data_IF_756827173443
#
_entry.id   IF_756827173443
#
_cell.length_a   1.000
_cell.length_b   1.000
_cell.length_c   1.000
_cell.angle_alpha   90.00
_cell.angle_beta   90.00
_cell.angle_gamma   90.00
#
_symmetry.space_group_name_H-M   'P 1'
#
loop_
_entity.id
_entity.type
_entity.pdbx_description
1 polymer ?
#
# COMPACT_ATOMS: atom_id res chain seq x y z
N UNK A 1 -14.09 10.55 -27.28
CA UNK A 1 -14.45 11.65 -26.56
C UNK A 1 -13.89 12.15 -25.12
N UNK A 2 -14.10 12.79 -25.15
CA UNK A 2 -12.66 13.85 -24.25
C UNK A 2 -13.88 13.40 -22.50
N UNK A 3 -12.95 12.92 -21.23
CA UNK A 3 -13.59 12.90 -20.01
C UNK A 3 -13.26 14.32 -19.66
N UNK A 4 -14.82 15.15 -19.09
CA UNK A 4 -14.96 15.69 -18.80
C UNK A 4 -15.47 16.05 -17.26
N UNK A 5 -14.55 15.50 -16.40
CA UNK A 5 -16.03 15.41 -14.94
C UNK A 5 -15.87 16.38 -13.91
N UNK A 6 -14.97 17.62 -14.47
CA UNK A 6 -15.11 19.06 -13.65
C UNK A 6 -14.56 20.17 -14.81
N UNK A 7 -14.87 21.07 -14.14
CA UNK A 7 -14.18 22.48 -14.71
C UNK A 7 -13.31 22.72 -14.08
N UNK A 8 -11.33 22.65 -14.92
CA UNK A 8 -10.34 23.12 -14.57
C UNK A 8 -10.01 24.50 -13.77
N UNK A 9 -10.98 24.88 -14.17
CA UNK A 9 -10.64 26.51 -13.92
C UNK A 9 -11.30 27.16 -12.55
N UNK A 10 -12.46 25.61 -11.90
CA UNK A 10 -12.62 25.77 -10.37
C UNK A 10 -11.23 25.07 -9.00
N UNK A 11 -10.51 24.46 -9.57
CA UNK A 11 -9.44 24.03 -8.91
C UNK A 11 -8.12 25.08 -9.13
N UNK A 12 -7.73 25.70 -8.10
CA UNK A 12 -5.97 26.71 -7.98
C UNK A 12 -5.18 25.77 -7.65
N UNK A 13 -3.68 25.29 -8.20
CA UNK A 13 -2.74 24.92 -7.80
C UNK A 13 -2.28 25.35 -6.79
N UNK A 14 -2.03 24.55 -6.00
CA UNK A 14 -1.34 25.38 -4.40
C UNK A 14 0.06 25.40 -4.53
N UNK A 15 0.66 25.22 -6.19
CA UNK A 15 2.31 25.88 -5.96
C UNK A 15 3.18 24.97 -5.53
N UNK A 16 2.45 23.54 -5.26
CA UNK A 16 3.78 22.63 -5.40
C UNK A 16 4.20 21.78 -6.17
N UNK A 17 5.38 21.51 -6.44
CA UNK A 17 6.13 21.33 -7.32
C UNK A 17 5.87 19.81 -7.42
N UNK A 18 5.97 18.89 -8.87
CA UNK A 18 6.14 18.07 -8.73
C UNK A 18 6.87 16.85 -8.07
N UNK A 19 7.39 15.97 -8.21
CA UNK A 19 8.43 15.18 -7.17
C UNK A 19 8.75 13.38 -7.61
N UNK A 20 9.66 13.37 -6.91
CA UNK A 20 10.29 11.90 -7.39
C UNK A 20 10.91 10.81 -6.43
N UNK A 21 10.58 10.14 -6.01
CA UNK A 21 11.74 9.33 -5.05
C UNK A 21 11.45 7.74 -5.53
N UNK A 22 12.78 7.40 -5.01
CA UNK A 22 12.82 5.80 -5.27
C UNK A 22 12.10 4.62 -4.29
N UNK A 23 11.13 4.23 -5.15
CA UNK A 23 10.27 2.61 -3.94
C UNK A 23 11.66 1.86 -3.33
N UNK A 24 12.05 1.28 -4.45
CA UNK A 24 12.83 -0.14 -4.41
C UNK A 24 14.07 0.66 -4.85
N UNK A 25 15.06 0.62 -2.84
CA UNK A 25 16.50 0.80 -3.08
C UNK A 25 17.03 -0.28 -1.81
N UNK A 26 16.85 -1.18 -1.83
CA UNK A 26 17.11 -2.42 -1.33
C UNK A 26 17.36 -2.16 0.18
N UNK A 27 16.69 -1.10 0.84
CA UNK A 27 17.31 -0.70 2.01
C UNK A 27 16.34 -1.51 3.08
N UNK A 28 15.07 -2.10 2.90
CA UNK A 28 13.48 -2.42 3.11
C UNK A 28 13.61 -4.10 3.55
N UNK A 29 14.38 -4.89 3.51
CA UNK A 29 14.07 -6.05 3.19
C UNK A 29 14.58 -7.12 1.89
N UNK A 30 15.16 -6.30 1.33
CA UNK A 30 15.14 -6.71 -0.11
C UNK A 30 14.42 -6.16 -1.36
N UNK A 31 15.17 -6.45 -2.34
CA UNK A 31 14.60 -5.90 -3.85
C UNK A 31 13.65 -5.37 -4.20
N UNK A 32 12.34 -6.35 -3.22
CA UNK A 32 10.80 -6.08 -3.56
C UNK A 32 10.50 -5.22 -2.46
N UNK A 33 10.68 -4.45 -1.57
CA UNK A 33 10.50 -4.26 -0.81
C UNK A 33 10.90 -2.76 -0.50
N UNK A 34 9.61 -1.50 -0.12
CA UNK A 34 10.16 -0.28 -0.52
C UNK A 34 9.12 0.42 0.44
N UNK A 35 9.56 1.81 0.66
CA UNK A 35 8.59 2.85 1.10
C UNK A 35 8.89 3.77 0.81
N UNK A 36 7.90 5.34 0.96
CA UNK A 36 8.30 6.67 0.46
C UNK A 36 6.75 7.44 1.09
N UNK A 37 7.39 8.11 2.05
CA UNK A 37 6.11 8.89 2.84
C UNK A 37 6.16 9.87 1.55
N UNK A 38 4.54 10.17 1.82
CA UNK A 38 4.04 11.04 1.08
C UNK A 38 4.78 12.68 1.41
N UNK A 39 4.91 12.57 2.29
CA UNK A 39 5.79 14.50 2.77
C UNK A 39 6.94 13.81 2.46
N UNK A 40 8.06 13.22 2.08
CA UNK A 40 8.60 13.39 0.61
C UNK A 40 8.79 13.55 -0.64
N UNK A 41 7.82 13.25 -1.35
CA UNK A 41 6.99 14.03 -2.28
C UNK A 41 6.60 14.69 -2.42
N UNK A 42 5.99 15.62 -0.69
CA UNK A 42 5.07 16.76 -0.91
C UNK A 42 3.91 16.62 -0.83
N UNK A 43 3.75 15.32 -0.97
CA UNK A 43 1.78 15.00 -0.96
C UNK A 43 1.44 14.31 0.04
N UNK A 44 -0.20 13.53 0.04
CA UNK A 44 -0.85 13.33 1.50
C UNK A 44 -0.60 11.49 1.29
N UNK A 45 -0.44 11.21 0.38
CA UNK A 45 -0.14 9.89 0.57
C UNK A 45 1.35 8.84 0.50
N UNK A 46 1.05 7.86 1.56
CA UNK A 46 2.43 6.96 1.12
C UNK A 46 2.55 5.77 0.60
N UNK A 47 3.61 5.62 -0.11
CA UNK A 47 3.68 4.26 -0.97
C UNK A 47 4.41 3.18 -0.66
N UNK A 48 4.21 1.76 -0.23
CA UNK A 48 4.93 1.06 0.28
C UNK A 48 4.77 -0.27 -0.46
N UNK A 49 5.58 -0.89 -0.72
CA UNK A 49 5.60 -2.15 -1.74
C UNK A 49 5.91 -3.34 -0.37
N UNK A 50 5.10 -4.39 -0.89
CA UNK A 50 5.73 -5.68 -0.13
C UNK A 50 6.29 -6.96 -1.04
N UNK A 51 7.03 -7.32 -1.09
CA UNK A 51 7.41 -8.65 -1.54
C UNK A 51 8.28 -9.74 -0.71
N UNK A 52 7.60 -11.14 -1.10
CA UNK A 52 8.28 -12.42 -0.74
C UNK A 52 8.16 -13.48 -1.56
N UNK A 53 9.22 -14.29 -1.50
CA UNK A 53 9.01 -15.84 -2.38
C UNK A 53 7.95 -17.18 -1.36
N UNK A 54 7.65 -16.63 0.08
CA UNK A 54 7.55 -17.77 0.71
C UNK A 54 6.33 -18.02 0.93
N UNK A 55 5.17 -19.10 0.44
CA UNK A 55 4.00 -18.94 0.96
C UNK A 55 3.80 -19.22 2.62
N UNK A 56 2.71 -19.07 3.00
CA UNK A 56 2.98 -18.43 4.65
C UNK A 56 3.28 -17.30 5.10
N UNK A 57 4.31 -16.19 4.82
CA UNK A 57 4.96 -15.06 4.96
C UNK A 57 4.22 -14.17 4.73
N UNK A 58 4.69 -13.61 5.66
CA UNK A 58 3.66 -11.77 5.58
C UNK A 58 4.36 -11.48 6.62
N UNK A 59 3.63 -9.85 6.95
CA UNK A 59 3.83 -8.87 7.56
C UNK A 59 3.26 -9.44 8.98
N UNK A 60 3.51 -8.69 9.84
CA UNK A 60 2.80 -9.12 11.71
C UNK A 60 1.35 -8.11 11.31
N UNK A 61 0.50 -8.87 12.81
CA UNK A 61 -0.51 -8.58 12.78
C UNK A 61 -0.36 -6.74 13.23
N UNK A 62 -0.79 -5.96 12.43
CA UNK A 62 -0.75 -4.57 12.85
C UNK A 62 -1.82 -3.54 12.44
N UNK A 63 -1.68 -2.15 12.76
CA UNK A 63 -2.89 -1.07 12.82
C UNK A 63 -2.04 0.09 12.54
N UNK A 64 -2.87 0.94 11.51
CA UNK A 64 -3.19 2.32 11.55
C UNK A 64 -4.03 3.27 11.69
N UNK A 65 -4.00 4.73 12.09
CA UNK A 65 -4.73 5.23 12.03
C UNK A 65 -5.43 6.08 11.05
N UNK A 66 -5.49 5.45 9.81
CA UNK A 66 -5.53 5.63 8.25
C UNK A 66 -5.90 4.42 7.56
N UNK A 67 -7.00 5.17 6.76
CA UNK A 67 -7.02 3.76 5.60
C UNK A 67 -6.05 3.62 4.74
N UNK A 68 -5.65 1.87 4.10
CA UNK A 68 -4.77 1.32 3.41
C UNK A 68 -5.37 0.71 2.18
N UNK A 69 -5.19 0.57 1.31
CA UNK A 69 -5.42 0.04 0.35
C UNK A 69 -4.22 -1.12 -0.33
N UNK A 70 -4.69 -2.20 -0.38
CA UNK A 70 -3.59 -3.23 -0.97
C UNK A 70 -3.68 -3.34 -2.50
N UNK A 71 -2.86 -3.49 -2.88
CA UNK A 71 -2.88 -3.74 -4.41
C UNK A 71 -1.87 -4.94 -4.70
N UNK A 72 -2.37 -6.27 -5.34
CA UNK A 72 -1.68 -7.93 -5.66
C UNK A 72 -1.22 -7.35 -6.99
N UNK A 73 -0.07 -6.86 -7.17
CA UNK A 73 0.05 -6.96 -8.40
C UNK A 73 1.08 -8.27 -8.79
N UNK A 74 1.42 -9.55 -8.36
CA UNK A 74 1.85 -10.23 -8.62
C UNK A 74 1.06 -11.48 -7.18
N UNK A 75 1.07 -12.44 -7.66
CA UNK A 75 0.42 -13.48 -6.93
C UNK A 75 -0.52 -13.59 -6.34
N UNK A 76 -0.84 -14.33 -5.13
CA UNK A 76 -2.14 -14.40 -4.70
C UNK A 76 -1.76 -14.02 -2.96
N UNK A 77 -2.68 -13.73 -2.18
CA UNK A 77 -2.08 -13.15 -1.11
C UNK A 77 -3.58 -13.56 0.11
N UNK A 78 -3.72 -14.09 1.27
CA UNK A 78 -4.83 -14.04 2.15
C UNK A 78 -4.55 -13.09 3.05
N UNK A 79 -5.09 -12.07 3.09
CA UNK A 79 -5.56 -10.35 3.89
C UNK A 79 -7.03 -11.02 4.92
N UNK A 80 -6.29 -11.02 6.13
CA UNK A 80 -6.97 -10.33 7.87
C UNK A 80 -7.13 -9.46 7.76
N UNK A 81 -8.31 -8.91 8.11
CA UNK A 81 -8.91 -7.46 8.02
C UNK A 81 -9.74 -7.67 9.11
N UNK A 82 -9.59 -7.14 10.30
CA UNK A 82 -10.51 -7.45 11.20
C UNK A 82 -11.17 -9.04 11.59
N UNK A 83 -12.16 -9.23 11.66
CA UNK A 83 -12.70 -10.15 11.38
C UNK A 83 -13.20 -11.10 9.90
N UNK A 84 -12.52 -10.30 8.92
CA UNK A 84 -12.70 -10.70 7.66
C UNK A 84 -11.44 -11.37 7.02
N UNK A 85 -11.68 -12.26 6.14
CA UNK A 85 -10.66 -13.12 5.33
C UNK A 85 -11.10 -12.71 3.93
N UNK A 86 -10.16 -12.52 3.22
CA UNK A 86 -9.94 -11.95 1.92
C UNK A 86 -8.83 -12.59 1.06
N UNK A 87 -9.32 -13.31 0.01
CA UNK A 87 -8.22 -13.81 -0.75
C UNK A 87 -8.22 -12.95 -1.96
N UNK A 88 -7.23 -12.34 -2.53
CA UNK A 88 -6.88 -11.66 -3.72
C UNK A 88 -5.56 -12.19 -4.37
N UNK A 89 -6.11 -11.93 -5.92
CA UNK A 89 -4.52 -12.47 -6.85
C UNK A 89 -4.33 -11.01 -7.63
N UNK A 90 -3.26 -11.35 -8.16
CA UNK A 90 -2.95 -10.14 -9.20
C UNK A 90 -4.26 -9.27 -10.07
N UNK A 91 -3.46 -8.07 -9.51
CA UNK A 91 -4.75 -7.19 -10.23
C UNK A 91 -6.06 -6.65 -9.23
N UNK A 92 -6.18 -7.36 -8.38
CA UNK A 92 -6.99 -7.12 -6.99
C UNK A 92 -6.61 -6.16 -6.28
N UNK A 93 -7.60 -5.71 -5.62
CA UNK A 93 -7.21 -4.71 -4.46
C UNK A 93 -8.28 -4.65 -3.41
N UNK A 94 -7.24 -4.37 -2.33
CA UNK A 94 -7.87 -4.86 -1.04
C UNK A 94 -7.76 -3.93 0.40
N UNK A 95 -8.93 -3.14 0.62
CA UNK A 95 -9.48 -2.17 1.57
C UNK A 95 -9.01 -2.55 2.74
N UNK A 96 -7.82 -1.71 3.70
CA UNK A 96 -8.13 -1.80 5.60
C UNK A 96 -8.52 -0.73 5.64
N UNK A 97 -9.66 -0.58 6.42
CA UNK A 97 -10.03 1.05 7.06
C UNK A 97 -8.96 1.29 8.35
N UNK A 98 -9.50 2.27 8.26
CA UNK A 98 -8.49 2.93 9.57
C UNK A 98 -9.18 2.34 10.88
N UNK A 99 -8.22 2.08 11.90
CA UNK A 99 -8.63 2.06 13.21
C UNK A 99 -8.71 -0.25 13.10
N UNK A 100 -8.71 -0.78 11.98
CA UNK A 100 -8.76 -2.44 11.93
C UNK A 100 -7.31 -3.10 11.50
N UNK A 101 -7.41 -3.67 12.82
CA UNK A 101 -5.90 -4.26 12.90
C UNK A 101 -6.24 -5.39 11.60
N UNK A 102 -4.79 -5.67 10.81
CA UNK A 102 -4.99 -6.57 9.94
C UNK A 102 -3.15 -6.84 9.27
N UNK A 103 -3.36 -8.12 8.68
CA UNK A 103 -1.92 -8.69 8.09
C UNK A 103 -2.90 -9.27 6.84
N UNK A 104 -1.55 -9.98 6.28
CA UNK A 104 -1.80 -11.11 5.06
C UNK A 104 -0.62 -11.66 4.58
N UNK A 105 -0.45 -13.09 4.10
CA UNK A 105 0.27 -14.11 4.17
C UNK A 105 0.41 -14.62 2.54
N UNK A 106 1.49 -14.83 1.55
CA UNK A 106 1.90 -15.17 0.57
C UNK A 106 0.74 -16.29 0.65
N UNK A 107 -0.09 -16.82 -0.14
CA UNK A 107 -0.30 -18.07 -0.54
C UNK A 107 -0.07 -19.06 -1.47
N UNK A 108 1.11 -18.53 -2.08
CA UNK A 108 1.84 -19.32 -3.16
C UNK A 108 1.17 -19.08 -4.20
N UNK A 109 1.72 -20.50 -5.19
CA UNK A 109 3.25 -20.65 -5.45
C UNK A 109 4.02 -19.42 -6.11
N UNK A 110 4.96 -19.73 -5.85
CA UNK A 110 5.68 -18.09 -6.18
C UNK A 110 5.97 -16.72 -5.24
N UNK A 111 6.16 -15.99 -6.26
CA UNK A 111 6.27 -14.52 -5.68
C UNK A 111 5.11 -13.97 -5.24
N UNK A 112 4.98 -13.37 -4.16
CA UNK A 112 3.44 -12.40 -4.00
C UNK A 112 4.12 -11.30 -4.11
N UNK A 113 3.41 -9.76 -4.68
CA UNK A 113 4.45 -8.70 -4.74
C UNK A 113 2.85 -7.53 -4.85
N UNK A 114 3.16 -6.84 -3.39
CA UNK A 114 1.92 -5.99 -3.46
C UNK A 114 2.40 -4.18 -3.72
N UNK A 115 1.75 -3.47 -3.54
CA UNK A 115 1.79 -1.90 -4.16
C UNK A 115 0.57 -1.68 -2.57
N UNK A 116 1.38 -0.58 -2.11
CA UNK A 116 0.63 -0.05 -0.55
C UNK A 116 -0.12 1.15 -0.53
N UNK A 117 -0.99 1.83 -0.69
CA UNK A 117 -1.14 3.05 -0.60
C UNK A 117 -2.05 2.93 0.80
N UNK A 118 -0.91 3.70 1.97
CA UNK A 118 -1.12 4.71 3.02
C UNK A 118 -2.01 6.11 2.95
N UNK A 119 -3.18 5.86 3.29
CA UNK A 119 -3.79 7.48 3.25
C UNK A 119 -3.19 8.67 4.27
N UNK A 120 -2.13 8.93 3.67
CA UNK A 120 -1.74 9.62 5.19
C UNK A 120 0.09 9.86 4.45
N UNK A 121 0.67 11.26 5.00
CA UNK A 121 1.66 11.63 4.70
C UNK A 121 3.12 11.54 5.06
N UNK A 122 2.71 10.27 5.64
CA UNK A 122 3.57 9.31 6.59
C UNK A 122 3.39 8.24 7.29
N UNK A 123 4.37 7.31 7.10
CA UNK A 123 3.82 5.77 7.53
C UNK A 123 3.67 5.93 9.17
N UNK A 124 2.68 5.45 9.66
CA UNK A 124 2.17 5.39 10.88
C UNK A 124 1.44 4.28 11.56
N UNK A 125 2.86 2.92 11.92
CA UNK A 125 2.11 1.77 12.54
C UNK A 125 2.22 1.40 13.87
N UNK A 126 1.66 0.73 14.47
CA UNK A 126 1.29 0.02 15.67
C UNK A 126 1.52 -1.76 15.57
N UNK A 127 2.90 -2.29 15.35
CA UNK A 127 2.43 -3.65 15.52
C UNK A 127 1.77 -4.55 16.58
N UNK A 128 0.57 -5.24 16.76
CA UNK A 128 0.12 -5.95 18.14
C UNK A 128 0.32 -7.30 18.46
N UNK A 129 1.44 -7.63 17.46
CA UNK A 129 2.46 -9.20 17.95
C UNK A 129 3.84 -8.95 17.85
#
# INVERSE_FOLDING_TARGET
MARRDFDPATVTPDGRPPAKARLFDGTQGGPYRGSVNGETLGGQVTILAYGNDEPGLGPLLHVHPYDEVFVVVEGRARFFVGDQVIDAEAGESVLGPAGVPHRFVNLGPGRLQTIDVHHSPRWIQTNLE
#
